data_IF_217668359739
#
_entry.id   IF_217668359739
#
_cell.length_a   1.000
_cell.length_b   1.000
_cell.length_c   1.000
_cell.angle_alpha   90.00
_cell.angle_beta   90.00
_cell.angle_gamma   90.00
#
_symmetry.space_group_name_H-M   'P 1'
#
loop_
_entity.id
_entity.type
_entity.pdbx_description
1 polymer ?
#
# COMPACT_ATOMS: atom_id res chain seq x y z
N UNK A 1 -5.55 -2.06 -15.39
CA UNK A 1 -6.04 -1.38 -14.09
C UNK A 1 -5.01 -1.47 -13.01
N UNK A 2 -4.66 -0.31 -12.97
CA UNK A 2 -3.65 -0.37 -11.76
C UNK A 2 -3.92 -0.25 -10.49
N UNK A 3 -3.23 -0.27 -9.38
CA UNK A 3 -3.40 -0.51 -8.25
C UNK A 3 -2.41 1.01 -7.50
N UNK A 4 -3.04 2.12 -7.30
CA UNK A 4 -2.84 3.06 -6.08
C UNK A 4 -2.30 3.00 -5.04
N UNK A 5 -1.17 3.49 -4.41
CA UNK A 5 -0.88 3.05 -3.34
C UNK A 5 -0.90 4.50 -2.39
N UNK A 6 -2.08 4.88 -1.59
CA UNK A 6 -1.97 6.09 -0.76
C UNK A 6 -1.70 6.44 0.64
N UNK A 7 -0.89 6.95 0.86
CA UNK A 7 -0.77 6.96 2.48
C UNK A 7 -1.74 8.17 3.44
N UNK A 8 -2.61 7.99 3.95
CA UNK A 8 -3.98 8.79 4.07
C UNK A 8 -3.43 8.80 5.77
N UNK A 9 -3.34 9.94 6.31
CA UNK A 9 -3.61 10.90 7.83
C UNK A 9 -4.61 10.33 8.27
N UNK A 10 -4.89 10.20 9.41
CA UNK A 10 -6.31 9.72 9.44
C UNK A 10 -6.55 10.19 11.14
N UNK A 11 -7.92 11.48 11.15
CA UNK A 11 -7.38 12.46 12.19
C UNK A 11 -8.70 12.04 13.08
N UNK A 12 -8.89 11.64 14.12
CA UNK A 12 -9.92 11.37 14.97
C UNK A 12 -10.08 12.59 16.16
N UNK A 13 -10.85 13.75 16.02
CA UNK A 13 -10.79 14.66 16.96
C UNK A 13 -11.94 14.10 18.00
N UNK A 14 -11.98 13.37 18.70
CA UNK A 14 -12.45 12.69 19.92
C UNK A 14 -13.19 11.44 19.22
N UNK A 15 -13.99 10.65 20.10
CA UNK A 15 -14.59 8.98 20.39
C UNK A 15 -15.33 8.85 19.63
N UNK A 16 -15.81 9.74 18.54
CA UNK A 16 -16.74 9.25 17.71
C UNK A 16 -16.84 9.13 16.54
N UNK A 17 -17.44 7.98 15.72
CA UNK A 17 -16.65 7.44 14.27
C UNK A 17 -17.20 8.59 13.31
N UNK A 18 -18.14 9.67 13.57
CA UNK A 18 -18.62 10.74 12.69
C UNK A 18 -17.61 12.02 12.37
N UNK A 19 -16.30 11.84 12.73
CA UNK A 19 -15.58 13.17 13.06
C UNK A 19 -13.83 12.35 12.31
N UNK A 20 -14.62 11.21 11.64
CA UNK A 20 -12.66 10.84 11.07
C UNK A 20 -12.94 11.59 10.00
N UNK A 21 -11.68 12.35 9.91
CA UNK A 21 -11.13 13.11 8.54
C UNK A 21 -9.98 12.62 7.95
N UNK A 22 -9.64 12.06 6.66
CA UNK A 22 -8.75 11.80 5.72
C UNK A 22 -8.18 12.63 4.91
N UNK A 23 -6.62 12.49 5.73
CA UNK A 23 -5.90 13.96 4.48
C UNK A 23 -5.04 13.41 3.86
N UNK A 24 -4.62 13.33 2.44
CA UNK A 24 -3.57 12.59 1.26
C UNK A 24 -2.41 13.01 1.92
N UNK A 25 -1.30 12.26 2.80
CA UNK A 25 -0.13 13.04 2.96
C UNK A 25 0.63 12.39 1.38
N UNK A 26 0.54 11.44 1.08
CA UNK A 26 1.45 10.92 -0.07
C UNK A 26 0.79 9.70 -1.07
N UNK A 27 1.26 9.93 -1.95
CA UNK A 27 0.94 8.44 -3.47
C UNK A 27 1.95 8.34 -4.11
N UNK A 28 2.03 6.72 -4.63
CA UNK A 28 2.55 6.75 -5.34
C UNK A 28 1.38 5.59 -6.14
N UNK A 29 1.34 6.27 -7.47
CA UNK A 29 0.38 5.77 -9.25
C UNK A 29 0.77 4.95 -9.78
N UNK A 30 0.36 3.95 -10.22
CA UNK A 30 0.56 2.64 -10.56
C UNK A 30 0.31 3.18 -12.21
N UNK A 31 0.77 3.76 -12.94
CA UNK A 31 0.79 4.24 -14.28
C UNK A 31 0.62 3.27 -15.32
N UNK A 32 1.65 2.24 -14.87
CA UNK A 32 1.80 0.93 -15.69
C UNK A 32 1.90 -0.04 -15.50
N UNK A 33 0.70 -0.71 -14.26
CA UNK A 33 -0.37 -1.95 -13.91
C UNK A 33 0.51 -2.36 -13.37
N UNK A 34 2.32 -1.94 -12.91
CA UNK A 34 3.50 -2.55 -12.87
C UNK A 34 3.19 -3.45 -11.46
N UNK A 35 2.97 -2.54 -9.93
CA UNK A 35 2.31 -2.40 -9.15
C UNK A 35 1.14 -3.87 -8.82
N UNK A 36 0.40 -3.71 -9.78
CA UNK A 36 -0.86 -4.55 -9.93
C UNK A 36 -0.34 -5.83 -10.69
N UNK A 37 0.25 -6.10 -11.17
CA UNK A 37 0.47 -7.28 -11.72
C UNK A 37 1.44 -7.93 -10.52
N UNK A 38 2.40 -7.52 -10.00
CA UNK A 38 3.56 -8.11 -9.21
C UNK A 38 2.37 -8.27 -7.95
N UNK A 39 1.24 -7.79 -8.07
CA UNK A 39 0.60 -8.19 -6.53
C UNK A 39 -0.16 -9.88 -7.14
N UNK A 40 -0.60 -9.49 -8.22
CA UNK A 40 -1.58 -10.82 -8.93
C UNK A 40 -0.18 -11.52 -9.00
N UNK A 41 0.42 -11.72 -9.53
CA UNK A 41 1.75 -12.52 -9.70
C UNK A 41 2.47 -13.25 -8.33
N UNK A 42 2.79 -12.61 -7.14
CA UNK A 42 2.98 -12.79 -5.58
C UNK A 42 2.59 -14.37 -5.25
N UNK A 43 1.45 -14.64 -5.73
CA UNK A 43 1.35 -15.95 -4.64
C UNK A 43 0.95 -15.60 -3.00
N UNK A 44 1.23 -14.22 -2.21
CA UNK A 44 1.42 -13.89 -1.06
C UNK A 44 0.26 -13.80 -0.56
N UNK A 45 0.21 -13.88 0.90
CA UNK A 45 -1.04 -13.50 1.69
C UNK A 45 -1.62 -11.93 1.18
N UNK A 46 -0.76 -11.18 2.00
CA UNK A 46 -1.10 -9.83 1.92
C UNK A 46 -1.31 -9.22 0.43
N UNK A 47 -0.60 -10.04 -0.17
CA UNK A 47 -0.18 -8.72 -1.71
C UNK A 47 -1.70 -9.82 -2.72
N UNK A 48 -1.86 -10.80 -2.32
CA UNK A 48 -3.12 -11.35 -2.86
C UNK A 48 -4.66 -10.42 -2.45
N UNK A 49 -4.53 -10.26 -1.52
CA UNK A 49 -5.41 -8.92 -1.43
C UNK A 49 -6.01 -8.00 -1.65
N UNK A 50 -4.77 -7.52 -2.45
CA UNK A 50 -4.82 -6.38 -3.56
C UNK A 50 -5.91 -6.88 -4.62
N UNK A 51 -6.76 -5.69 -4.58
CA UNK A 51 -7.87 -5.91 -5.88
C UNK A 51 -7.69 -4.62 -6.72
N UNK A 52 -7.67 -5.11 -8.12
CA UNK A 52 -7.32 -3.38 -8.68
C UNK A 52 -8.78 -3.40 -9.04
N UNK A 53 -9.67 -3.52 -8.34
CA UNK A 53 -11.25 -2.81 -8.92
C UNK A 53 -11.53 -2.30 -7.31
N UNK A 54 -11.30 -2.15 -6.01
CA UNK A 54 -11.43 -2.31 -4.74
C UNK A 54 -10.44 -1.74 -4.08
N UNK A 55 -10.61 -1.02 -2.88
CA UNK A 55 -9.82 -0.44 -2.32
C UNK A 55 -9.24 -1.29 -0.71
N UNK A 56 -8.34 -1.66 -0.65
CA UNK A 56 -7.63 -2.06 0.39
C UNK A 56 -7.03 -1.31 1.32
N UNK A 57 -7.70 -1.01 2.42
CA UNK A 57 -7.15 -0.41 3.59
C UNK A 57 -6.81 -0.72 4.58
N UNK A 58 -4.81 -0.40 5.02
CA UNK A 58 -4.33 -1.51 5.82
C UNK A 58 -3.75 -0.09 6.89
N UNK A 59 -3.38 -1.07 7.99
CA UNK A 59 -2.90 0.09 8.83
C UNK A 59 -1.56 -0.06 9.82
N UNK A 60 -1.16 0.26 10.66
CA UNK A 60 0.25 0.14 10.94
C UNK A 60 0.91 -1.04 11.65
N UNK A 61 -0.53 -1.78 12.06
CA UNK A 61 -0.27 -3.18 12.25
C UNK A 61 -0.40 -4.69 11.35
N UNK A 62 -0.53 -4.12 10.11
CA UNK A 62 -0.48 -4.95 8.83
C UNK A 62 0.80 -4.33 8.23
N UNK A 63 1.40 -3.43 8.75
CA UNK A 63 2.58 -3.18 8.08
C UNK A 63 3.90 -3.65 7.92
N UNK A 64 4.18 -4.66 8.91
CA UNK A 64 5.05 -5.63 8.87
C UNK A 64 5.37 -6.93 8.10
N UNK A 65 3.93 -7.24 7.99
CA UNK A 65 3.46 -8.51 6.57
C UNK A 65 3.48 -8.00 5.19
N UNK A 66 2.83 -6.62 5.30
CA UNK A 66 3.45 -5.99 3.43
C UNK A 66 4.87 -5.54 3.54
N UNK A 67 5.53 -5.29 4.05
CA UNK A 67 7.25 -5.28 3.88
C UNK A 67 7.89 -6.18 3.96
N UNK A 68 8.12 -7.50 4.60
CA UNK A 68 8.02 -8.66 4.13
C UNK A 68 7.45 -9.36 3.09
N UNK A 69 6.48 -9.19 2.30
CA UNK A 69 6.23 -9.44 1.14
C UNK A 69 6.23 -8.78 0.17
N UNK A 70 6.59 -7.66 0.00
CA UNK A 70 7.26 -7.03 -0.96
C UNK A 70 8.63 -6.91 -1.20
N UNK A 71 9.28 -7.44 -0.01
CA UNK A 71 10.84 -7.53 -0.15
C UNK A 71 11.00 -9.11 -0.70
N UNK A 72 9.96 -10.02 -0.22
CA UNK A 72 10.35 -11.21 -0.95
C UNK A 72 9.82 -11.16 -2.09
N UNK A 73 9.16 -10.48 -2.83
CA UNK A 73 8.92 -10.41 -4.44
C UNK A 73 9.88 -9.41 -4.70
N UNK A 74 10.23 -8.44 -4.43
CA UNK A 74 11.59 -7.61 -5.01
C UNK A 74 12.42 -8.22 -5.56
N UNK A 75 12.99 -9.59 -4.15
CA UNK A 75 14.07 -10.32 -4.65
C UNK A 75 14.03 -11.31 -5.82
N UNK A 76 12.50 -11.84 -6.26
CA UNK A 76 12.60 -12.43 -8.03
C UNK A 76 12.70 -11.89 -8.60
N UNK A 77 12.17 -10.28 -8.59
CA UNK A 77 11.76 -9.14 -9.98
C UNK A 77 13.15 -8.51 -10.72
N UNK A 78 13.65 -8.99 -11.26
CA UNK A 78 14.75 -8.57 -12.00
C UNK A 78 14.63 -7.25 -12.79
N UNK A 79 13.58 -6.75 -13.17
CA UNK A 79 13.13 -5.19 -14.08
C UNK A 79 13.31 -4.06 -13.30
N UNK A 80 13.57 -3.28 -13.31
CA UNK A 80 14.19 -2.17 -12.84
C UNK A 80 13.22 -0.83 -12.61
N UNK A 81 12.14 -1.19 -13.25
CA UNK A 81 10.67 -0.46 -12.86
C UNK A 81 9.85 -0.76 -12.23
N UNK A 82 9.75 -1.92 -12.15
CA UNK A 82 9.15 -3.46 -11.36
C UNK A 82 9.53 -3.31 -9.71
N UNK A 83 10.82 -3.16 -9.62
CA UNK A 83 11.85 -2.71 -8.37
C UNK A 83 11.63 -1.66 -7.74
N UNK A 84 11.54 -0.04 -8.46
CA UNK A 84 11.43 1.31 -8.22
C UNK A 84 10.08 1.14 -7.51
N UNK A 85 8.53 0.50 -8.36
CA UNK A 85 7.36 0.43 -7.55
C UNK A 85 7.30 -0.02 -6.29
N UNK A 86 8.28 -1.35 -6.52
CA UNK A 86 8.01 -2.39 -4.73
C UNK A 86 8.26 -1.14 -3.90
N UNK A 87 10.06 -0.53 -4.61
CA UNK A 87 10.60 0.06 -3.54
C UNK A 87 9.51 1.25 -2.86
N UNK A 88 8.92 2.26 -4.02
CA UNK A 88 7.66 3.26 -3.62
C UNK A 88 6.60 2.80 -2.50
N UNK A 89 6.15 1.88 -2.75
CA UNK A 89 4.89 1.38 -1.99
C UNK A 89 5.18 0.84 -0.73
N UNK A 90 6.66 0.28 -0.72
CA UNK A 90 7.29 -0.12 0.71
C UNK A 90 7.92 0.71 1.60
N UNK A 91 8.29 2.21 0.81
CA UNK A 91 8.29 3.49 1.24
C UNK A 91 7.29 4.18 2.36
N UNK A 92 6.14 3.62 1.37
CA UNK A 92 4.81 4.34 2.31
C UNK A 92 4.43 3.25 2.99
N UNK A 93 4.81 2.04 3.40
CA UNK A 93 4.25 1.68 3.88
C UNK A 93 5.08 1.33 5.31
N UNK A 94 6.53 1.34 5.37
CA UNK A 94 7.50 2.13 6.46
C UNK A 94 6.99 3.38 7.17
N UNK A 95 6.21 4.44 6.34
CA UNK A 95 5.79 5.57 6.81
C UNK A 95 4.69 5.16 7.73
N UNK A 96 3.79 4.81 7.50
CA UNK A 96 2.86 3.65 7.80
C UNK A 96 3.26 3.37 9.27
N UNK A 97 4.19 1.87 8.66
CA UNK A 97 4.24 1.63 10.27
C UNK A 97 4.98 2.55 11.30
N UNK A 98 5.76 3.60 11.33
CA UNK A 98 6.20 4.13 12.20
C UNK A 98 5.27 5.41 12.65
N UNK A 99 4.11 5.59 11.75
CA UNK A 99 3.01 6.68 12.09
C UNK A 99 1.90 6.02 12.22
N UNK A 100 1.07 5.37 13.41
CA UNK A 100 -0.30 5.35 13.67
C UNK A 100 -1.27 6.06 13.76
N UNK A 101 -0.94 6.88 13.15
CA UNK A 101 -1.81 7.81 12.60
C UNK A 101 -2.41 7.93 11.28
N UNK A 102 -1.89 6.87 10.62
CA UNK A 102 -1.83 6.72 9.43
C UNK A 102 -2.31 5.33 8.75
N UNK A 103 -3.16 5.23 7.38
CA UNK A 103 -2.97 4.46 6.91
C UNK A 103 -2.59 4.38 5.32
N UNK A 104 -2.28 3.04 4.94
CA UNK A 104 -2.34 2.79 3.54
C UNK A 104 -3.19 2.15 2.84
N UNK A 105 -3.98 2.79 1.74
CA UNK A 105 -4.81 2.16 1.41
C UNK A 105 -4.07 1.75 -0.14
N UNK A 106 -4.43 0.80 -0.53
CA UNK A 106 -4.22 0.25 -2.24
C UNK A 106 -5.48 0.24 -3.00
N UNK A 107 -5.31 1.42 -3.80
CA UNK A 107 -6.36 2.27 -4.36
C UNK A 107 -6.79 1.50 -5.74
N UNK A 108 -7.34 0.08 -6.11
CA UNK A 108 -7.95 -0.09 -7.67
C UNK A 108 -8.51 1.07 -8.74
N UNK A 109 -7.83 1.12 -9.56
CA UNK A 109 -9.09 1.72 -10.77
C UNK A 109 -10.33 1.94 -11.45
#
# INVERSE_FOLDING_TARGET
>A
MGVDAVLMRVEQPGTGPRRRRLTQVDVFVDEADLFARLCTASGLPMLSRVDPYGTLVLTAVEMSQLLSEIDATRRGVTEASQRAALDEVGRLARICQEDSSTELRLEGD
#
